data_IF_472420660194
#
_entry.id   IF_472420660194
#
_cell.length_a   1.000
_cell.length_b   1.000
_cell.length_c   1.000
_cell.angle_alpha   90.00
_cell.angle_beta   90.00
_cell.angle_gamma   90.00
#
_symmetry.space_group_name_H-M   'P 1'
#
loop_
_entity.id
_entity.type
_entity.pdbx_description
1 polymer ?
#
# COMPACT_ATOMS: atom_id res chain seq x y z
N UNK A 1 4.85 -1.39 33.71
CA UNK A 1 5.88 -1.93 32.74
C UNK A 1 4.81 -3.19 32.01
N UNK A 2 4.09 -3.84 32.73
CA UNK A 2 3.07 -4.85 31.88
C UNK A 2 1.91 -3.80 30.17
N UNK A 3 1.90 -2.59 30.71
CA UNK A 3 0.77 -1.87 29.72
C UNK A 3 1.62 -1.23 28.31
N UNK A 4 2.78 -1.33 29.07
CA UNK A 4 3.60 -0.31 27.65
C UNK A 4 4.43 -1.22 26.96
N UNK A 5 4.22 -2.91 27.12
CA UNK A 5 4.48 -3.81 26.34
C UNK A 5 3.26 -4.19 25.58
N UNK A 6 2.35 -4.06 25.91
CA UNK A 6 1.10 -4.61 25.20
C UNK A 6 0.58 -3.15 24.33
N UNK A 7 1.03 -2.38 24.79
CA UNK A 7 0.22 -0.89 23.94
C UNK A 7 1.70 -1.00 22.75
N UNK A 8 3.21 -1.29 23.28
CA UNK A 8 3.76 -1.85 21.54
C UNK A 8 3.30 -3.03 20.71
N UNK A 9 2.90 -3.77 21.52
CA UNK A 9 2.49 -5.11 20.95
C UNK A 9 0.95 -4.71 20.30
N UNK A 10 0.62 -3.89 20.64
CA UNK A 10 -1.19 -3.54 19.95
C UNK A 10 -0.23 -2.50 18.48
N UNK A 11 0.35 -1.53 18.63
CA UNK A 11 1.05 -0.53 17.66
C UNK A 11 1.60 -1.63 16.63
N UNK A 12 2.77 -2.56 17.04
CA UNK A 12 3.20 -3.47 16.01
C UNK A 12 2.23 -3.96 15.45
N UNK A 13 1.43 -4.78 15.94
CA UNK A 13 0.86 -6.09 15.73
C UNK A 13 -0.03 -5.43 14.44
N UNK A 14 -0.80 -4.23 14.62
CA UNK A 14 -1.80 -3.40 14.15
C UNK A 14 -0.88 -2.79 12.68
N UNK A 15 0.05 -2.49 12.88
CA UNK A 15 1.10 -2.06 11.79
C UNK A 15 1.17 -3.19 10.76
N UNK A 16 1.52 -4.30 11.32
CA UNK A 16 1.90 -5.87 10.38
C UNK A 16 -0.06 -6.10 9.74
N UNK A 17 -0.46 -6.17 10.34
CA UNK A 17 -1.63 -6.31 10.34
C UNK A 17 -2.28 -5.58 8.54
N UNK A 18 -1.81 -4.16 9.09
CA UNK A 18 -2.26 -3.29 8.14
C UNK A 18 -1.96 -3.54 6.67
N UNK A 19 -0.81 -4.17 6.23
CA UNK A 19 -0.02 -4.51 5.44
C UNK A 19 -1.07 -5.61 4.95
N UNK A 20 -1.60 -6.58 5.60
CA UNK A 20 -2.01 -7.15 4.78
C UNK A 20 -3.09 -7.25 4.29
N UNK A 21 -4.07 -6.46 4.79
CA UNK A 21 -5.40 -4.91 4.64
C UNK A 21 -5.26 -4.44 3.42
N UNK A 22 -3.80 -3.61 3.60
CA UNK A 22 -3.64 -3.01 2.33
C UNK A 22 -3.40 -3.68 0.57
N UNK A 23 -2.77 -4.77 1.09
CA UNK A 23 -1.85 -6.28 -0.10
C UNK A 23 -3.45 -6.47 -0.43
N UNK A 24 -4.64 -6.68 0.35
CA UNK A 24 -6.23 -7.84 0.26
C UNK A 24 -6.70 -6.35 -0.40
N UNK A 25 -6.99 -5.21 0.44
CA UNK A 25 -7.84 -4.18 -0.42
C UNK A 25 -7.11 -3.48 -1.96
N UNK A 26 -5.87 -3.39 -1.91
CA UNK A 26 -5.51 -3.18 -3.28
C UNK A 26 -6.11 -4.30 -4.38
N UNK A 27 -5.58 -6.03 -3.81
CA UNK A 27 -5.72 -6.52 -4.94
C UNK A 27 -6.85 -6.76 -5.48
N UNK A 28 -8.34 -6.98 -3.99
CA UNK A 28 -9.62 -7.54 -4.56
C UNK A 28 -10.09 -5.90 -4.77
N UNK A 29 -10.37 -5.05 -4.10
CA UNK A 29 -10.88 -3.98 -3.67
C UNK A 29 -10.86 -2.80 -4.62
N UNK A 30 -9.26 -2.60 -4.86
CA UNK A 30 -9.15 -1.39 -5.91
C UNK A 30 -8.57 -1.93 -7.37
N UNK A 31 -8.11 -2.84 -7.43
CA UNK A 31 -8.23 -3.67 -9.02
C UNK A 31 -9.79 -4.48 -8.92
N UNK A 32 -10.23 -4.46 -8.23
CA UNK A 32 -11.77 -5.38 -8.18
C UNK A 32 -12.98 -4.15 -8.69
N UNK A 33 -14.16 -4.01 -7.37
CA UNK A 33 -15.31 -3.80 -8.13
C UNK A 33 -14.76 -1.46 -7.85
N UNK A 34 -14.00 -1.09 -6.85
CA UNK A 34 -13.83 -0.21 -6.98
C UNK A 34 -12.68 0.40 -8.10
N UNK A 35 -12.03 -0.45 -8.79
CA UNK A 35 -10.97 -0.01 -9.78
C UNK A 35 -11.39 1.66 -10.67
N UNK A 36 -12.62 2.17 -10.61
CA UNK A 36 -13.10 3.11 -11.02
C UNK A 36 -12.61 4.31 -10.04
N UNK A 37 -12.18 4.37 -9.15
CA UNK A 37 -11.13 5.02 -8.45
C UNK A 37 -9.66 5.26 -8.44
N UNK A 38 -9.41 3.46 -8.74
CA UNK A 38 -7.62 3.50 -8.66
C UNK A 38 -7.45 3.73 -10.19
N UNK A 39 -8.03 3.13 -11.12
CA UNK A 39 -7.71 3.29 -12.68
C UNK A 39 -6.97 4.84 -12.79
N UNK A 40 -7.02 5.94 -12.17
CA UNK A 40 -6.67 7.31 -12.14
C UNK A 40 -5.27 7.28 -11.48
N UNK A 41 -4.64 6.17 -10.89
CA UNK A 41 -3.62 5.86 -10.67
C UNK A 41 -2.61 5.31 -11.37
N UNK A 42 -3.32 4.58 -11.99
CA UNK A 42 -2.50 3.98 -13.08
C UNK A 42 -2.24 4.73 -14.76
N UNK A 43 -2.89 6.04 -14.67
CA UNK A 43 -3.09 6.88 -15.86
C UNK A 43 -1.71 8.33 -15.24
N UNK A 44 -1.10 8.77 -16.48
CA UNK A 44 -0.25 9.95 -16.23
C UNK A 44 -1.48 10.50 -15.41
N UNK A 45 -0.92 11.39 -14.29
CA UNK A 45 -1.59 12.07 -13.23
C UNK A 45 -1.62 13.44 -13.82
N UNK A 46 -3.04 13.95 -13.39
CA UNK A 46 -3.19 15.12 -14.09
C UNK A 46 -3.63 15.78 -12.70
N UNK A 47 -2.65 16.74 -11.82
CA UNK A 47 -2.65 17.65 -10.88
C UNK A 47 -2.52 17.55 -9.69
N UNK A 48 -3.11 17.40 -8.19
CA UNK A 48 -2.37 17.26 -6.67
C UNK A 48 -3.09 16.33 -6.36
N UNK A 49 -4.22 15.95 -6.71
CA UNK A 49 -5.70 14.74 -6.60
C UNK A 49 -5.90 14.29 -7.17
N UNK A 50 -5.80 12.78 -7.01
CA UNK A 50 -6.45 11.74 -7.73
C UNK A 50 -7.63 10.96 -7.11
N UNK A 51 -8.63 10.85 -8.08
CA UNK A 51 -9.79 9.30 -7.59
C UNK A 51 -8.98 8.74 -6.33
N UNK A 52 -7.86 8.22 -6.65
CA UNK A 52 -7.26 6.89 -5.72
C UNK A 52 -6.92 7.73 -4.28
N UNK A 53 -6.62 8.50 -4.47
CA UNK A 53 -6.70 9.61 -3.03
C UNK A 53 -7.82 9.17 -1.94
N UNK A 54 -8.94 9.08 -2.30
CA UNK A 54 -10.46 8.64 -1.52
C UNK A 54 -10.11 7.96 -0.83
N UNK A 55 -9.26 6.15 -1.14
CA UNK A 55 -8.85 5.25 -0.13
C UNK A 55 -7.88 5.84 1.28
N UNK A 56 -6.73 6.81 0.87
CA UNK A 56 -6.48 7.28 2.12
C UNK A 56 -7.28 7.79 3.11
N UNK A 57 -8.31 8.31 3.07
CA UNK A 57 -9.35 8.69 3.44
C UNK A 57 -10.24 7.99 3.98
N UNK A 58 -10.49 6.84 3.56
CA UNK A 58 -11.24 5.43 3.90
C UNK A 58 -10.66 4.86 5.14
N UNK A 59 -9.34 4.63 4.58
CA UNK A 59 -8.04 4.11 5.88
C UNK A 59 -7.86 5.14 6.79
N UNK A 60 -8.26 6.03 6.64
CA UNK A 60 -8.12 7.24 7.91
C UNK A 60 -9.16 7.05 8.91
N UNK A 61 -10.61 6.61 8.33
CA UNK A 61 -11.37 6.55 9.23
C UNK A 61 -11.13 5.54 10.50
N UNK A 62 -11.27 4.58 10.05
CA UNK A 62 -10.95 3.26 11.17
C UNK A 62 -10.25 3.50 12.14
N UNK A 63 -8.71 4.84 11.86
CA UNK A 63 -8.21 4.83 13.06
C UNK A 63 -8.69 6.42 13.62
N UNK A 64 -9.47 7.29 13.36
CA UNK A 64 -10.04 8.69 13.63
C UNK A 64 -11.05 7.52 14.47
N UNK A 65 -11.77 6.56 14.46
CA UNK A 65 -12.86 5.65 15.13
C UNK A 65 -11.81 5.36 16.30
N UNK A 66 -11.09 4.79 16.20
CA UNK A 66 -9.63 4.10 17.39
C UNK A 66 -9.75 5.42 18.45
N UNK A 67 -9.04 5.97 17.76
CA UNK A 67 -8.81 7.83 18.52
C UNK A 67 -10.10 7.97 19.20
N UNK A 68 -11.12 8.02 18.80
CA UNK A 68 -12.17 8.75 19.33
C UNK A 68 -12.62 7.66 20.34
N UNK A 69 -13.04 6.34 20.01
CA UNK A 69 -13.38 5.20 21.31
C UNK A 69 -12.45 4.86 22.42
N UNK A 70 -11.24 5.65 22.37
CA UNK A 70 -10.24 4.88 23.25
C UNK A 70 -10.17 6.19 23.71
N UNK A 71 -10.35 7.30 23.81
CA UNK A 71 -10.64 8.36 24.76
C UNK A 71 -11.94 8.42 25.89
N UNK A 72 -12.82 7.14 25.19
CA UNK A 72 -14.27 7.22 25.76
C UNK A 72 -14.28 5.97 26.13
N UNK A 73 -13.00 5.49 27.30
CA UNK A 73 -13.08 4.12 28.15
C UNK A 73 -12.09 2.77 27.61
N UNK A 74 -11.99 3.08 25.87
CA UNK A 74 -11.24 1.58 25.49
C UNK A 74 -10.02 2.03 24.98
N UNK A 75 -9.04 2.36 26.75
CA UNK A 75 -7.60 2.50 25.66
C UNK A 75 -6.67 2.09 25.09
N UNK A 76 -6.87 0.70 24.96
CA UNK A 76 -6.49 0.15 24.00
C UNK A 76 -6.63 0.69 22.74
N UNK A 77 -7.36 1.36 22.17
CA UNK A 77 -8.18 1.27 20.63
C UNK A 77 -7.15 2.41 20.46
N UNK A 78 -6.54 3.26 21.12
CA UNK A 78 -5.55 4.83 21.19
C UNK A 78 -4.48 3.75 20.48
N UNK A 79 -3.89 2.55 20.44
CA UNK A 79 -2.90 1.97 20.09
C UNK A 79 -2.48 0.99 18.79
N UNK A 80 -4.20 1.08 18.82
CA UNK A 80 -4.86 0.42 17.56
C UNK A 80 -4.87 1.54 16.34
N UNK A 81 -5.20 2.68 16.74
CA UNK A 81 -5.12 3.56 16.04
C UNK A 81 -3.88 4.03 15.23
N UNK A 82 -2.96 4.36 16.68
CA UNK A 82 -2.05 4.35 15.94
C UNK A 82 -1.43 3.77 15.30
N UNK A 83 -1.54 2.37 15.37
CA UNK A 83 -0.76 1.18 14.54
C UNK A 83 -1.32 1.55 12.56
N UNK A 84 -2.78 1.54 12.73
CA UNK A 84 -2.65 2.19 11.42
C UNK A 84 -2.93 3.47 10.76
N UNK A 85 -2.54 4.38 11.64
CA UNK A 85 -1.89 6.18 11.79
C UNK A 85 -0.45 6.14 10.87
N UNK A 86 0.08 5.25 11.71
CA UNK A 86 2.21 4.90 11.39
C UNK A 86 1.49 4.18 10.20
N UNK A 87 0.84 3.27 9.83
CA UNK A 87 0.91 2.51 8.60
C UNK A 87 0.68 3.48 7.61
N UNK A 88 -0.43 4.15 7.77
CA UNK A 88 -0.81 5.15 6.68
C UNK A 88 0.48 6.10 6.64
N UNK A 89 1.11 6.37 7.59
CA UNK A 89 2.17 7.21 7.43
C UNK A 89 3.55 6.46 6.65
N UNK A 90 3.54 5.57 6.55
CA UNK A 90 4.29 4.52 5.85
C UNK A 90 4.33 4.37 4.28
N UNK A 91 2.99 4.46 4.64
CA UNK A 91 2.22 4.05 3.14
C UNK A 91 2.38 5.16 1.74
N UNK A 92 2.38 6.79 2.63
CA UNK A 92 2.33 7.90 2.15
C UNK A 92 3.94 8.21 1.49
N UNK A 93 4.86 7.48 2.89
CA UNK A 93 6.08 7.95 2.74
C UNK A 93 6.55 7.38 1.19
N UNK A 94 6.24 6.04 1.17
CA UNK A 94 7.30 4.94 0.64
C UNK A 94 6.46 5.06 -0.90
N UNK A 95 5.14 5.06 -0.94
CA UNK A 95 3.71 5.31 -2.44
C UNK A 95 4.00 6.50 -3.00
N UNK A 96 3.99 7.86 -2.07
CA UNK A 96 3.56 8.63 -2.81
C UNK A 96 4.85 9.46 -3.06
N UNK A 97 5.63 9.75 -1.88
CA UNK A 97 6.85 10.28 -2.22
C UNK A 97 8.08 9.51 -2.63
N UNK A 98 8.21 8.37 -1.98
CA UNK A 98 9.61 7.70 -3.16
C UNK A 98 9.59 7.17 -4.51
N UNK A 99 8.00 6.30 -4.90
CA UNK A 99 7.57 5.34 -5.64
C UNK A 99 7.08 6.77 -6.60
N UNK A 100 5.81 7.35 -6.28
CA UNK A 100 5.20 8.20 -7.27
C UNK A 100 5.88 9.28 -7.52
N UNK A 101 6.72 9.75 -6.76
CA UNK A 101 7.35 10.69 -6.24
C UNK A 101 6.39 12.32 -6.25
N UNK A 102 5.37 12.42 -5.78
CA UNK A 102 4.69 13.56 -5.49
C UNK A 102 5.48 14.11 -5.14
N UNK A 103 5.73 14.37 -3.98
CA UNK A 103 6.78 15.32 -3.26
C UNK A 103 8.31 15.20 -3.80
N UNK A 104 8.91 16.12 -4.38
CA UNK A 104 10.22 15.62 -4.28
C UNK A 104 11.32 16.02 -3.22
N UNK A 105 11.45 15.31 -2.57
CA UNK A 105 11.52 14.93 -1.68
C UNK A 105 14.28 14.65 -1.93
N UNK A 106 14.29 14.27 -3.45
CA UNK A 106 15.49 14.55 -3.99
C UNK A 106 15.85 12.90 -3.12
N UNK A 107 15.64 12.02 -2.76
CA UNK A 107 15.49 10.75 -2.20
C UNK A 107 15.80 9.61 -3.16
N UNK A 108 16.68 9.08 -3.17
CA UNK A 108 17.19 7.70 -4.39
C UNK A 108 17.60 6.24 -3.63
N UNK A 109 16.93 5.58 -4.07
CA UNK A 109 16.53 4.01 -3.68
C UNK A 109 18.01 3.88 -3.45
N UNK A 110 18.66 3.04 -1.92
CA UNK A 110 20.39 2.94 -2.16
C UNK A 110 20.25 1.27 -1.66
N UNK A 111 19.76 1.01 -0.76
CA UNK A 111 19.20 -0.32 -0.39
C UNK A 111 18.34 -1.32 -1.25
N UNK A 112 19.08 -2.72 -1.30
CA UNK A 112 18.17 -3.48 -2.22
C UNK A 112 17.26 -3.94 -2.31
N UNK A 113 16.67 -3.68 -0.76
CA UNK A 113 15.21 -3.68 -0.42
C UNK A 113 14.77 -2.91 -0.70
N UNK A 114 15.04 -1.34 -0.92
CA UNK A 114 14.17 -0.09 -1.05
C UNK A 114 13.95 -0.30 -2.76
N UNK A 115 15.02 -0.44 -3.62
CA UNK A 115 15.49 -0.66 -4.79
C UNK A 115 14.31 -1.99 -5.67
N UNK A 116 14.23 -3.02 -4.81
CA UNK A 116 13.42 -3.85 -5.07
C UNK A 116 11.27 -3.48 -4.80
N UNK A 117 11.31 -2.77 -3.80
CA UNK A 117 9.94 -2.12 -3.25
C UNK A 117 9.37 -0.93 -4.38
N UNK A 118 10.52 -0.08 -4.72
CA UNK A 118 10.24 0.46 -6.13
C UNK A 118 10.24 -0.34 -7.47
N UNK A 119 10.97 -1.07 -7.79
CA UNK A 119 10.97 -1.37 -8.92
C UNK A 119 9.36 -2.55 -8.55
N UNK A 120 9.23 -3.38 -7.56
CA UNK A 120 7.70 -4.21 -8.02
C UNK A 120 6.72 -3.27 -8.33
N UNK A 121 6.74 -1.97 -7.79
CA UNK A 121 5.43 -1.47 -7.76
C UNK A 121 5.59 -0.53 -9.12
N UNK A 122 6.48 -0.31 -10.05
CA UNK A 122 6.94 -0.34 -11.82
C UNK A 122 6.36 -1.34 -12.33
N UNK A 123 6.93 -2.46 -11.76
CA UNK A 123 6.09 -4.06 -12.63
C UNK A 123 4.22 -3.92 -12.18
N UNK A 124 4.19 -3.61 -11.32
CA UNK A 124 2.74 -3.60 -11.28
C UNK A 124 1.71 -2.37 -11.74
N UNK A 125 2.42 -1.19 -12.11
CA UNK A 125 2.21 -0.39 -13.33
C UNK A 125 2.35 -0.54 -14.21
N UNK A 126 3.19 -1.22 -14.81
CA UNK A 126 3.14 -1.63 -16.20
C UNK A 126 2.02 -2.25 -16.79
N UNK A 127 1.07 -2.49 -15.72
CA UNK A 127 -0.46 -2.80 -16.56
C UNK A 127 -1.21 -1.71 -15.99
N UNK A 128 -1.66 -0.95 -17.28
CA UNK A 128 -2.66 -0.21 -17.68
C UNK A 128 -3.84 -0.07 -17.47
N UNK A 129 -4.30 -1.73 -17.27
CA UNK A 129 -6.24 -2.40 -17.15
C UNK A 129 -6.20 -3.10 -15.37
N UNK A 130 -7.27 -3.43 -15.19
CA UNK A 130 -7.84 -4.29 -13.92
C UNK A 130 -6.77 -5.18 -13.78
N UNK A 131 -7.06 -6.07 -14.67
CA UNK A 131 -6.61 -7.21 -14.90
C UNK A 131 -5.04 -7.32 -15.16
N UNK A 132 -4.67 -8.59 -14.81
CA UNK A 132 -2.74 -9.11 -14.90
C UNK A 132 -2.17 -8.05 -14.00
N UNK A 133 -2.53 -6.84 -13.14
CA UNK A 133 -1.10 -6.42 -12.36
C UNK A 133 -0.66 -7.83 -11.49
N UNK A 134 0.81 -7.23 -10.75
CA UNK A 134 1.24 -8.35 -9.89
C UNK A 134 1.76 -7.20 -9.05
N UNK A 135 2.21 -8.06 -7.43
CA UNK A 135 2.93 -7.19 -6.59
C UNK A 135 1.96 -6.22 -5.84
N UNK A 136 0.95 -6.70 -4.94
CA UNK A 136 0.12 -5.31 -4.65
C UNK A 136 0.00 -5.22 -2.59
N UNK A 137 1.50 -5.17 -2.71
CA UNK A 137 2.14 -4.98 -1.52
C UNK A 137 2.72 -3.93 -1.19
N UNK A 138 3.14 -3.15 -0.07
CA UNK A 138 3.39 -2.11 -0.13
C UNK A 138 5.13 -1.71 0.61
N UNK A 139 5.06 -2.68 1.84
CA UNK A 139 6.48 -3.29 2.45
C UNK A 139 7.11 -4.51 1.89
N UNK A 140 6.27 -5.17 1.41
CA UNK A 140 7.01 -6.56 1.40
C UNK A 140 6.51 -7.19 -0.68
N UNK A 141 7.30 -7.30 -0.87
CA UNK A 141 7.72 -7.61 -2.51
C UNK A 141 8.18 -9.26 -2.57
N UNK A 142 7.46 -9.90 -3.48
CA UNK A 142 8.08 -10.81 -3.67
C UNK A 142 9.68 -10.17 -4.96
N UNK A 143 10.83 -11.15 -5.51
CA UNK A 143 11.86 -10.64 -6.09
C UNK A 143 11.29 -10.32 -7.61
N UNK A 144 11.77 -9.86 -7.97
CA UNK A 144 11.21 -8.77 -9.28
C UNK A 144 11.09 -9.08 -10.63
N UNK A 145 11.99 -10.27 -10.51
CA UNK A 145 12.53 -11.31 -11.70
C UNK A 145 10.81 -12.23 -11.84
N UNK A 146 10.50 -12.75 -10.54
CA UNK A 146 9.54 -13.71 -10.35
C UNK A 146 7.92 -12.64 -10.67
N UNK A 147 7.92 -11.22 -10.44
CA UNK A 147 6.92 -10.43 -10.62
C UNK A 147 6.54 -10.64 -12.08
N UNK A 148 8.29 -10.16 -13.16
CA UNK A 148 7.91 -9.73 -14.44
C UNK A 148 7.48 -10.99 -14.72
N UNK A 149 8.07 -12.36 -14.72
CA UNK A 149 7.61 -13.66 -15.60
C UNK A 149 6.10 -14.04 -15.21
N UNK A 150 5.84 -13.34 -13.92
CA UNK A 150 4.59 -13.91 -13.25
C UNK A 150 3.10 -12.53 -14.43
N UNK A 151 3.82 -11.38 -14.22
CA UNK A 151 3.02 -10.63 -15.25
C UNK A 151 2.33 -10.64 -16.58
N UNK A 152 4.03 -11.27 -17.32
CA UNK A 152 3.95 -11.85 -18.40
C UNK A 152 3.58 -12.99 -18.58
N UNK A 153 3.24 -13.94 -17.86
CA UNK A 153 2.28 -14.63 -18.19
C UNK A 153 0.77 -14.58 -18.08
N UNK A 154 0.43 -13.98 -17.26
CA UNK A 154 -0.80 -12.73 -16.89
C UNK A 154 -1.45 -11.94 -18.08
N UNK A 155 -0.62 -11.68 -18.91
CA UNK A 155 -0.52 -10.94 -20.05
C UNK A 155 -0.57 -11.38 -21.32
N UNK A 156 -0.29 -13.46 -21.14
CA UNK A 156 0.03 -13.84 -22.35
C UNK A 156 0.96 -13.07 -23.57
N UNK A 157 2.23 -12.32 -22.88
CA UNK A 157 3.02 -12.03 -23.15
C UNK A 157 4.28 -13.43 -23.27
N UNK A 158 4.76 -13.88 -24.18
CA UNK A 158 5.94 -14.91 -24.08
C UNK A 158 5.27 -16.62 -23.89
N UNK A 159 4.50 -17.05 -24.29
CA UNK A 159 3.86 -18.81 -24.76
C UNK A 159 4.74 -18.44 -26.33
N UNK A 160 5.73 -19.50 -26.26
CA UNK A 160 6.31 -19.72 -27.18
C UNK A 160 5.34 -20.57 -28.59
N UNK A 161 5.03 -19.83 -29.59
CA UNK A 161 3.87 -20.96 -30.16
C UNK A 161 4.94 -21.60 -30.80
N UNK A 162 4.29 -22.61 -30.58
CA UNK A 162 4.10 -24.57 -30.95
C UNK A 162 4.08 -24.36 -32.32
#
# INVERSE_FOLDING_TARGET
MPDILINIALVLGTFIFMEGVALFSHKYVMHGFMWCWHESHHLPREGLFEKNDLFAAMFAVPSIICFWYGTYGYPNLLWVGLGIALYGLMYFIFHDVIVHRRVRSGYKPSSDYMRRIVEAHWVHHSTNGKEGAVSFGFLYSPPVDQLVAERDRLQGVGSPQV
#
